data_IF_357577268267
#
_entry.id   IF_357577268267
#
_cell.length_a   1.000
_cell.length_b   1.000
_cell.length_c   1.000
_cell.angle_alpha   90.00
_cell.angle_beta   90.00
_cell.angle_gamma   90.00
#
_symmetry.space_group_name_H-M   'P 1'
#
loop_
_entity.id
_entity.type
_entity.pdbx_description
1 polymer ?
#
# COMPACT_ATOMS: atom_id res chain seq x y z
N UNK A 1 15.20 -16.68 -6.45
CA UNK A 1 14.08 -16.06 -5.59
C UNK A 1 13.04 -15.78 -6.38
N UNK A 2 11.84 -16.20 -5.57
CA UNK A 2 10.46 -16.28 -6.24
C UNK A 2 10.21 -14.77 -6.13
N UNK A 3 9.59 -13.79 -6.78
CA UNK A 3 9.10 -12.80 -6.82
C UNK A 3 7.57 -13.20 -6.04
N UNK A 4 7.49 -12.25 -4.84
CA UNK A 4 5.75 -13.23 -4.24
C UNK A 4 5.29 -11.66 -4.37
N UNK A 5 5.48 -10.35 -4.78
CA UNK A 5 4.71 -9.16 -4.89
C UNK A 5 4.74 -9.04 -6.53
N UNK A 6 3.17 -8.94 -6.63
CA UNK A 6 2.46 -8.92 -8.55
C UNK A 6 2.13 -9.87 -8.79
N UNK A 7 1.87 -11.22 -7.53
CA UNK A 7 1.76 -12.16 -8.51
C UNK A 7 0.22 -12.72 -9.53
N UNK A 8 -0.40 -12.05 -8.56
CA UNK A 8 -1.50 -11.36 -9.75
C UNK A 8 -1.95 -9.87 -9.54
N UNK A 9 -2.20 -9.67 -10.79
CA UNK A 9 -2.78 -8.20 -11.32
C UNK A 9 -4.24 -8.18 -11.51
N UNK A 10 -4.87 -6.54 -10.63
CA UNK A 10 -6.02 -6.29 -10.62
C UNK A 10 -6.11 -4.72 -10.94
N UNK A 11 -6.23 -4.55 -12.85
CA UNK A 11 -5.97 -3.12 -12.96
C UNK A 11 -7.71 -2.62 -13.42
N UNK A 12 -7.90 -1.42 -12.82
CA UNK A 12 -9.11 -0.75 -13.25
C UNK A 12 -8.71 0.64 -13.84
N UNK A 13 -9.72 0.88 -14.28
CA UNK A 13 -9.19 2.57 -14.88
C UNK A 13 -9.56 3.41 -13.69
N UNK A 14 -10.47 3.18 -13.44
CA UNK A 14 -10.62 4.12 -12.09
C UNK A 14 -11.61 3.40 -11.26
N UNK A 15 -11.38 3.80 -10.11
CA UNK A 15 -11.77 3.04 -8.79
C UNK A 15 -12.47 4.09 -7.34
N UNK A 16 -12.76 4.25 -6.28
CA UNK A 16 -13.54 4.90 -5.08
C UNK A 16 -12.22 4.76 -4.10
N UNK A 17 -11.62 3.75 -4.29
CA UNK A 17 -9.84 3.08 -3.45
C UNK A 17 -9.85 1.71 -3.67
N UNK A 18 -8.59 1.86 -4.07
CA UNK A 18 -7.93 0.48 -4.54
C UNK A 18 -7.88 -0.53 -2.87
N UNK A 19 -7.84 0.06 -1.91
CA UNK A 19 -8.08 -0.60 -0.36
C UNK A 19 -9.18 -1.36 -0.73
N UNK A 20 -9.91 -0.31 -0.85
CA UNK A 20 -12.04 -1.09 -0.87
C UNK A 20 -11.94 -1.68 -1.39
N UNK A 21 -11.30 -2.00 -2.87
CA UNK A 21 -10.99 -2.95 -3.56
C UNK A 21 -10.89 -4.05 -3.29
N UNK A 22 -9.39 -4.00 -2.70
CA UNK A 22 -8.59 -5.45 -2.41
C UNK A 22 -9.41 -5.84 -1.08
N UNK A 23 -10.45 -5.13 -0.48
CA UNK A 23 -10.99 -5.82 0.58
C UNK A 23 -12.19 -6.04 0.03
N UNK A 24 -12.97 -6.55 -1.05
CA UNK A 24 -14.27 -6.54 -1.68
C UNK A 24 -13.85 -7.98 -2.25
N UNK A 25 -12.15 -7.83 -3.30
CA UNK A 25 -11.28 -9.30 -3.60
C UNK A 25 -11.56 -10.22 -2.83
N UNK A 26 -10.94 -9.98 -1.27
CA UNK A 26 -10.85 -10.78 -0.65
C UNK A 26 -11.51 -11.58 0.13
N UNK A 27 -12.84 -10.74 -0.15
CA UNK A 27 -14.45 -11.25 1.14
C UNK A 27 -15.08 -11.93 -0.30
N UNK A 28 -14.38 -11.96 -2.17
CA UNK A 28 -15.52 -13.47 -2.89
C UNK A 28 -14.68 -14.70 -3.23
N UNK A 29 -12.83 -14.27 -3.41
CA UNK A 29 -12.23 -15.23 -3.72
C UNK A 29 -11.12 -14.60 -2.70
N UNK A 30 -10.28 -16.40 -2.91
CA UNK A 30 -8.93 -16.63 -2.24
C UNK A 30 -7.97 -16.08 -3.23
N UNK A 31 -6.87 -15.27 -2.94
CA UNK A 31 -5.45 -14.77 -3.73
C UNK A 31 -4.67 -15.26 -2.98
N UNK A 32 -3.31 -15.23 -4.23
CA UNK A 32 -2.09 -15.52 -3.73
C UNK A 32 -1.57 -14.37 -3.06
N UNK A 33 -0.68 -14.77 -2.07
CA UNK A 33 -0.08 -13.75 -1.60
C UNK A 33 0.78 -12.71 -2.27
N UNK A 34 0.60 -11.60 -2.25
CA UNK A 34 1.82 -10.10 -2.75
C UNK A 34 0.66 -10.07 -4.60
N UNK A 35 -0.68 -10.36 -4.40
CA UNK A 35 -1.40 -10.00 -5.43
C UNK A 35 -1.93 -8.73 -5.38
N UNK A 36 -1.56 -7.56 -6.39
CA UNK A 36 -1.62 -6.12 -6.44
C UNK A 36 -3.23 -5.32 -7.30
N UNK A 37 -3.61 -4.79 -6.62
CA UNK A 37 -4.66 -3.71 -7.03
C UNK A 37 -4.27 -2.77 -7.58
N UNK A 38 -4.67 -2.42 -8.78
CA UNK A 38 -4.03 -0.87 -8.91
C UNK A 38 -5.08 -0.11 -9.75
N UNK A 39 -4.70 1.43 -10.12
CA UNK A 39 -6.20 2.06 -11.01
C UNK A 39 -5.32 3.32 -11.40
N UNK A 40 -5.78 4.16 -12.68
CA UNK A 40 -5.07 5.32 -12.94
C UNK A 40 -5.49 6.47 -12.07
N UNK A 41 -6.89 5.82 -11.50
CA UNK A 41 -6.93 6.86 -10.54
C UNK A 41 -8.24 6.57 -9.45
N UNK A 42 -8.11 7.96 -8.63
CA UNK A 42 -9.15 7.34 -7.29
C UNK A 42 -9.79 8.22 -6.94
N UNK A 43 -11.13 8.03 -7.13
CA UNK A 43 -12.19 8.68 -6.84
C UNK A 43 -12.40 9.47 -5.22
N UNK A 44 -12.05 8.40 -4.45
CA UNK A 44 -12.50 8.84 -2.88
C UNK A 44 -10.87 7.80 -2.14
N UNK A 45 -10.13 8.08 -2.43
CA UNK A 45 -8.90 8.14 -2.06
C UNK A 45 -8.67 8.14 -0.84
N UNK A 46 -8.10 7.09 -0.01
CA UNK A 46 -8.00 7.32 1.54
C UNK A 46 -6.62 7.78 1.62
N UNK A 47 -6.46 8.39 3.14
CA UNK A 47 -5.18 8.33 3.94
C UNK A 47 -5.96 8.12 5.10
N UNK A 48 -4.29 8.12 5.92
CA UNK A 48 -4.78 7.93 7.58
C UNK A 48 -5.54 9.01 8.65
N UNK A 49 -6.31 8.14 9.72
CA UNK A 49 -7.22 9.17 10.27
C UNK A 49 -7.95 10.37 9.15
N UNK A 50 -9.23 10.22 8.69
CA UNK A 50 -9.87 11.00 8.36
C UNK A 50 -9.20 11.80 7.39
N UNK A 51 -8.12 11.85 7.11
CA UNK A 51 -7.30 11.81 5.80
C UNK A 51 -8.01 11.71 4.39
N UNK A 52 -7.34 12.61 2.85
CA UNK A 52 -8.00 11.72 2.00
C UNK A 52 -6.49 12.23 1.46
N UNK A 53 -6.53 11.05 -0.13
CA UNK A 53 -5.66 10.83 -0.74
C UNK A 53 -5.90 11.51 -2.21
N UNK A 54 -5.57 12.53 -2.36
CA UNK A 54 -5.81 13.33 -3.36
C UNK A 54 -4.85 12.30 -5.00
N UNK A 55 -5.74 12.45 -6.25
CA UNK A 55 -5.01 12.14 -7.52
C UNK A 55 -5.57 12.45 -8.19
N UNK A 56 -4.83 12.62 -9.22
CA UNK A 56 -4.64 13.09 -10.97
C UNK A 56 -4.98 12.12 -11.71
N UNK A 57 -5.45 11.88 -12.61
CA UNK A 57 -5.99 10.89 -13.89
C UNK A 57 -4.55 10.39 -14.22
N UNK A 58 -4.00 9.19 -14.43
CA UNK A 58 -2.72 8.64 -14.71
C UNK A 58 -1.63 9.40 -14.26
N UNK A 59 -1.62 10.38 -13.51
CA UNK A 59 -0.52 11.06 -12.73
C UNK A 59 0.07 10.57 -11.45
N UNK A 60 -0.45 9.66 -11.04
CA UNK A 60 0.24 8.70 -9.56
C UNK A 60 0.02 7.49 -10.12
N UNK A 61 1.05 6.53 -8.93
CA UNK A 61 0.80 5.34 -8.96
C UNK A 61 -0.02 5.13 -7.97
N UNK A 62 -1.08 4.23 -7.93
CA UNK A 62 -2.03 3.88 -6.71
C UNK A 62 -2.18 2.42 -6.88
N UNK A 63 -1.72 2.12 -6.24
CA UNK A 63 -1.75 0.63 -5.96
C UNK A 63 -1.90 0.36 -4.08
N UNK A 64 -2.82 -1.28 -4.18
CA UNK A 64 -2.84 -1.55 -3.07
C UNK A 64 -2.36 -3.11 -3.14
N UNK A 65 -0.91 -3.46 -2.23
CA UNK A 65 -0.98 -4.81 -1.75
C UNK A 65 -1.47 -5.85 -0.81
N UNK A 66 -2.05 -7.04 -1.47
CA UNK A 66 -2.50 -7.87 -0.39
C UNK A 66 -1.29 -8.85 0.24
N UNK A 67 -1.49 -8.92 1.54
CA UNK A 67 -0.58 -9.49 2.42
C UNK A 67 -0.74 -10.73 3.07
N UNK A 68 -0.51 -11.80 3.66
CA UNK A 68 -0.73 -12.71 4.65
C UNK A 68 0.43 -12.83 5.39
N UNK A 69 1.05 -12.15 6.11
CA UNK A 69 1.86 -12.13 7.13
C UNK A 69 2.01 -12.37 8.53
N UNK A 70 1.70 -13.53 8.13
CA UNK A 70 1.50 -14.94 9.08
C UNK A 70 2.14 -14.98 10.68
N UNK A 71 3.37 -14.64 9.93
CA UNK A 71 4.31 -14.34 10.70
C UNK A 71 4.94 -13.01 12.13
N UNK A 72 3.66 -12.13 11.31
CA UNK A 72 4.33 -10.48 12.46
C UNK A 72 3.00 -10.74 13.17
N UNK A 73 3.40 -10.84 14.64
CA UNK A 73 1.78 -11.08 15.84
C UNK A 73 1.34 -9.66 15.90
N UNK A 74 0.26 -9.26 16.23
CA UNK A 74 -0.61 -7.40 15.77
C UNK A 74 0.60 -6.50 16.75
N UNK A 75 0.75 -6.75 17.62
CA UNK A 75 2.00 -5.74 18.42
C UNK A 75 3.29 -5.21 17.42
N UNK A 76 3.25 -5.99 16.60
CA UNK A 76 4.27 -5.83 16.03
C UNK A 76 4.15 -5.40 14.31
N UNK A 77 2.74 -5.05 14.35
CA UNK A 77 2.10 -4.54 12.85
C UNK A 77 3.22 -3.43 12.10
N UNK A 78 3.44 -2.82 13.09
CA UNK A 78 4.43 -1.31 12.56
C UNK A 78 5.39 -1.75 11.48
N UNK A 79 6.18 -2.96 11.46
CA UNK A 79 6.59 -3.80 10.41
C UNK A 79 6.93 -4.07 9.75
N UNK A 80 5.12 -3.82 9.14
CA UNK A 80 4.97 -3.86 7.27
C UNK A 80 4.99 -2.40 6.88
N UNK A 81 4.51 -1.55 7.64
CA UNK A 81 5.15 0.12 6.92
C UNK A 81 6.28 0.33 7.28
N UNK A 82 6.94 -0.34 8.24
CA UNK A 82 8.67 -0.06 8.17
C UNK A 82 9.43 -0.84 6.86
N UNK A 83 9.27 -1.94 6.34
CA UNK A 83 9.09 -2.67 5.45
C UNK A 83 8.82 -2.22 3.97
N UNK A 84 7.96 -1.82 3.78
CA UNK A 84 6.81 -1.13 2.94
C UNK A 84 7.97 0.35 2.24
N UNK A 85 8.12 1.45 3.42
CA UNK A 85 8.42 2.57 3.38
C UNK A 85 9.90 2.09 3.08
N UNK A 86 10.40 0.70 3.59
CA UNK A 86 12.10 1.50 3.36
C UNK A 86 12.15 0.77 2.13
N UNK A 87 11.66 -0.26 1.58
CA UNK A 87 11.44 -0.51 0.01
C UNK A 87 11.33 0.45 -0.89
N UNK A 88 10.66 1.16 -0.95
CA UNK A 88 10.19 2.26 -1.53
C UNK A 88 10.84 2.91 -1.79
N UNK A 89 11.84 3.90 -0.56
CA UNK A 89 12.57 4.85 -0.08
C UNK A 89 13.85 4.21 -0.73
N UNK A 90 14.37 2.86 -0.64
CA UNK A 90 15.26 2.23 -1.63
C UNK A 90 15.61 2.34 -3.14
N UNK A 91 14.44 1.98 -3.49
CA UNK A 91 14.09 2.61 -5.16
C UNK A 91 13.80 3.63 -5.30
N UNK A 92 13.35 4.42 -4.56
CA UNK A 92 13.17 6.31 -5.13
C UNK A 92 14.71 6.72 -4.81
N UNK A 93 15.36 6.32 -3.85
CA UNK A 93 16.71 7.03 -3.85
C UNK A 93 17.23 6.72 -5.18
N UNK A 94 17.50 5.55 -5.88
CA UNK A 94 18.48 5.87 -7.10
C UNK A 94 17.85 6.63 -8.17
N UNK A 95 16.98 7.51 -7.90
CA UNK A 95 16.42 8.29 -9.02
C UNK A 95 16.21 9.80 -8.36
N UNK A 96 15.76 9.63 -7.07
CA UNK A 96 15.76 11.28 -6.15
C UNK A 96 16.68 10.95 -4.74
N UNK A 97 17.75 11.22 -4.57
CA UNK A 97 18.85 10.85 -3.42
C UNK A 97 18.42 11.53 -2.30
N UNK A 98 17.83 13.28 -2.22
CA UNK A 98 17.43 13.30 -1.31
C UNK A 98 15.65 13.01 -0.86
N UNK A 99 15.27 11.65 -1.10
CA UNK A 99 13.90 11.00 -1.13
C UNK A 99 14.42 10.30 0.79
N UNK A 100 13.90 10.73 2.00
CA UNK A 100 13.40 10.14 3.01
C UNK A 100 12.50 9.96 3.42
N UNK A 101 12.13 9.08 4.84
CA UNK A 101 11.15 8.72 5.15
C UNK A 101 10.59 9.35 6.72
N UNK A 102 9.56 10.09 6.36
CA UNK A 102 8.87 10.67 7.49
C UNK A 102 8.05 9.56 8.27
N UNK A 103 8.47 8.96 9.31
CA UNK A 103 8.05 7.98 9.57
C UNK A 103 6.41 8.44 10.28
N UNK A 104 5.79 7.71 10.51
CA UNK A 104 5.58 6.14 10.58
C UNK A 104 5.14 5.52 9.19
N UNK A 105 4.46 6.11 7.99
CA UNK A 105 4.29 6.26 6.89
C UNK A 105 4.46 6.85 5.56
N UNK A 106 5.28 8.12 5.32
CA UNK A 106 5.32 9.02 4.37
C UNK A 106 6.26 8.91 4.11
N UNK A 107 6.81 8.91 2.70
CA UNK A 107 7.77 9.14 2.04
C UNK A 107 8.05 11.00 1.57
N UNK A 108 9.17 11.51 1.43
CA UNK A 108 9.09 12.99 1.19
C UNK A 108 10.26 13.59 0.46
N UNK A 109 10.24 14.40 -0.42
CA UNK A 109 11.70 14.76 -0.83
C UNK A 109 11.84 15.96 -0.29
N UNK A 110 12.20 16.40 0.19
CA UNK A 110 12.83 17.76 0.58
C UNK A 110 11.65 18.07 2.03
N UNK A 111 10.79 18.67 1.71
CA UNK A 111 9.79 19.06 2.72
C UNK A 111 8.08 18.61 1.95
N UNK A 112 8.68 18.29 0.80
CA UNK A 112 7.10 17.68 0.44
C UNK A 112 6.77 16.63 0.09
N UNK A 113 6.15 15.98 0.63
CA UNK A 113 5.22 14.46 0.56
C UNK A 113 5.45 14.48 -0.69
N UNK A 114 5.58 13.36 -1.16
CA UNK A 114 5.41 12.54 -2.13
C UNK A 114 5.13 10.81 -2.31
N UNK A 115 5.03 10.29 -1.38
CA UNK A 115 4.21 9.13 -0.77
C UNK A 115 3.75 8.94 0.30
N UNK A 116 2.74 7.93 0.38
CA UNK A 116 1.59 7.81 1.75
C UNK A 116 1.63 6.47 1.29
N UNK A 117 1.65 5.89 2.44
CA UNK A 117 1.35 3.88 2.86
C UNK A 117 0.24 4.20 3.60
N UNK A 118 -0.91 3.10 3.50
CA UNK A 118 -2.00 3.09 4.30
C UNK A 118 -2.12 1.48 4.59
N UNK A 119 -2.27 1.16 5.66
CA UNK A 119 -2.18 0.09 6.26
C UNK A 119 -3.38 -0.10 6.92
N UNK A 120 -4.19 -1.52 6.10
CA UNK A 120 -5.54 -1.62 6.76
C UNK A 120 -5.41 -3.23 7.14
N UNK A 121 -5.08 -3.27 8.41
CA UNK A 121 -5.16 -4.81 9.16
C UNK A 121 -6.44 -5.51 9.52
N UNK A 122 -6.37 -6.98 9.07
CA UNK A 122 -7.70 -7.90 9.57
C UNK A 122 -7.22 -8.81 10.73
N UNK A 123 -6.98 -8.80 11.94
CA UNK A 123 -6.81 -9.43 13.07
C UNK A 123 -7.75 -10.23 13.39
N UNK A 124 -7.76 -11.35 13.21
CA UNK A 124 -8.42 -12.80 14.16
C UNK A 124 -7.28 -13.42 15.04
N UNK A 125 -7.82 -13.95 16.43
CA UNK A 125 -7.05 -14.80 17.61
C UNK A 125 -6.05 -14.39 17.52
N UNK A 126 -5.29 -13.45 17.55
CA UNK A 126 -4.55 -12.37 17.97
C UNK A 126 -2.87 -12.50 16.83
N UNK A 127 -3.66 -12.92 15.70
CA UNK A 127 -2.97 -13.26 14.20
C UNK A 127 -3.39 -12.02 13.39
N UNK A 128 -2.59 -11.63 12.44
CA UNK A 128 -2.79 -10.80 11.07
C UNK A 128 -2.80 -11.95 9.69
N UNK A 129 -4.45 -12.20 10.08
CA UNK A 129 -4.97 -13.08 8.85
C UNK A 129 -4.52 -11.96 7.44
N UNK A 130 -4.51 -11.14 7.52
CA UNK A 130 -4.30 -10.41 6.12
C UNK A 130 -3.93 -8.71 6.36
N UNK A 131 -3.38 -8.07 5.39
CA UNK A 131 -2.92 -6.56 5.03
C UNK A 131 -3.33 -6.37 4.04
N UNK A 132 -3.83 -5.09 3.64
CA UNK A 132 -4.12 -4.19 2.54
C UNK A 132 -2.96 -3.16 2.56
N UNK A 133 -1.94 -3.38 1.71
CA UNK A 133 -1.44 -2.23 2.10
C UNK A 133 -1.11 -1.35 0.93
N UNK A 134 -2.27 0.05 0.83
CA UNK A 134 -2.09 0.88 0.16
C UNK A 134 -1.13 2.14 -0.28
N UNK A 135 -0.62 1.99 -1.20
CA UNK A 135 0.18 3.36 -1.84
C UNK A 135 -0.20 3.94 -2.73
N UNK A 136 -0.10 5.14 -2.06
CA UNK A 136 -0.38 6.32 -3.43
C UNK A 136 1.04 6.88 -2.96
N UNK A 137 1.77 7.23 -4.60
CA UNK A 137 2.74 7.76 -4.97
C UNK A 137 2.60 8.55 -6.14
N UNK A 138 3.20 10.12 -5.98
CA UNK A 138 2.93 11.32 -7.13
C UNK A 138 4.26 11.03 -7.57
#
# INVERSE_FOLDING_TARGET
MIMIIGSKLYFFESLPSTNIHAALILKNEKVPEGSIVYTNYQSAGRGQIGNKWESENGKNLLISIILFPSMIIPVNQFFISMTLSLGICDFLKRHIPSCSIKWPNDIYVNNDKIAGILIENSIIDNKIENTIAGIGLN
#
